data_IF_461222537803
#
_entry.id   IF_461222537803
#
_cell.length_a   1.000
_cell.length_b   1.000
_cell.length_c   1.000
_cell.angle_alpha   90.00
_cell.angle_beta   90.00
_cell.angle_gamma   90.00
#
_symmetry.space_group_name_H-M   'P 1'
#
loop_
_entity.id
_entity.type
_entity.pdbx_description
1 polymer ?
#
# COMPACT_ATOMS: atom_id res chain seq x y z
N UNK A 1 -29.86 -86.74 -67.37
CA UNK A 1 -30.66 -85.83 -66.29
C UNK A 1 -29.07 -84.74 -66.18
N UNK A 2 -29.06 -83.91 -66.72
CA UNK A 2 -28.21 -83.00 -66.81
C UNK A 2 -28.59 -81.63 -66.13
N UNK A 3 -28.46 -81.54 -64.52
CA UNK A 3 -28.86 -80.02 -64.18
C UNK A 3 -27.59 -79.23 -64.29
N UNK A 4 -28.08 -78.09 -65.31
CA UNK A 4 -27.26 -76.49 -65.43
C UNK A 4 -27.09 -75.84 -63.84
N UNK A 5 -26.03 -75.72 -63.66
CA UNK A 5 -25.94 -74.87 -62.72
C UNK A 5 -25.84 -73.48 -63.33
N UNK A 6 -26.44 -72.39 -62.64
CA UNK A 6 -26.70 -70.91 -62.69
C UNK A 6 -25.55 -70.45 -62.07
N UNK A 7 -24.63 -69.49 -62.94
CA UNK A 7 -23.77 -68.79 -62.43
C UNK A 7 -23.92 -67.40 -61.58
N UNK A 8 -23.90 -67.04 -60.27
CA UNK A 8 -24.54 -66.06 -59.58
C UNK A 8 -23.24 -65.08 -60.41
N UNK A 9 -23.75 -63.68 -61.15
CA UNK A 9 -22.73 -62.81 -61.03
C UNK A 9 -23.01 -61.92 -59.53
N UNK A 10 -21.37 -61.98 -59.61
CA UNK A 10 -21.45 -60.98 -58.35
C UNK A 10 -21.45 -59.50 -58.94
N UNK A 11 -22.21 -58.38 -57.89
CA UNK A 11 -22.00 -57.29 -58.17
C UNK A 11 -20.50 -56.51 -58.18
N UNK A 12 -20.43 -55.58 -58.94
CA UNK A 12 -18.91 -55.19 -58.80
C UNK A 12 -18.69 -54.15 -57.85
N UNK A 13 -17.33 -54.26 -56.83
CA UNK A 13 -16.99 -53.46 -55.85
C UNK A 13 -16.52 -51.85 -56.44
N UNK A 14 -17.47 -50.48 -55.76
CA UNK A 14 -17.09 -49.46 -55.65
C UNK A 14 -15.74 -49.68 -56.07
N UNK A 15 -15.03 -48.61 -57.16
CA UNK A 15 -14.20 -48.28 -56.83
C UNK A 15 -13.68 -46.85 -55.84
N UNK A 16 -13.04 -47.26 -54.98
CA UNK A 16 -12.64 -45.38 -54.60
C UNK A 16 -11.99 -45.02 -55.16
N UNK A 17 -11.95 -44.27 -56.02
CA UNK A 17 -11.39 -42.65 -56.22
C UNK A 17 -11.08 -42.38 -54.58
N UNK A 18 -9.79 -41.62 -54.87
CA UNK A 18 -9.44 -40.95 -53.37
C UNK A 18 -10.02 -39.45 -53.42
N UNK A 19 -10.57 -39.30 -53.00
CA UNK A 19 -11.31 -37.86 -52.43
C UNK A 19 -10.36 -36.91 -52.12
N UNK A 20 -9.92 -35.75 -53.39
CA UNK A 20 -9.22 -35.03 -52.83
C UNK A 20 -10.07 -34.37 -51.52
N UNK A 21 -8.86 -34.23 -50.66
CA UNK A 21 -9.38 -33.52 -49.26
C UNK A 21 -9.33 -31.92 -49.72
N UNK A 22 -10.19 -31.43 -49.95
CA UNK A 22 -10.66 -29.63 -50.23
C UNK A 22 -10.04 -29.50 -48.59
N UNK A 23 -8.61 -28.93 -48.55
CA UNK A 23 -8.49 -28.44 -47.35
C UNK A 23 -8.88 -26.91 -47.28
N UNK A 24 -10.34 -27.02 -46.03
CA UNK A 24 -11.18 -25.76 -45.44
C UNK A 24 -9.98 -25.03 -45.03
N UNK A 25 -9.59 -23.79 -45.80
CA UNK A 25 -8.42 -22.85 -45.23
C UNK A 25 -9.58 -22.00 -44.81
N UNK A 26 -9.23 -21.71 -43.40
CA UNK A 26 -9.86 -20.71 -43.09
C UNK A 26 -9.45 -19.16 -43.35
N UNK A 27 -10.42 -18.70 -43.39
CA UNK A 27 -9.74 -16.92 -43.89
C UNK A 27 -9.13 -16.54 -42.82
N UNK A 28 -9.15 -16.78 -41.41
CA UNK A 28 -8.20 -16.13 -40.84
C UNK A 28 -6.69 -16.86 -40.68
N UNK A 29 -6.60 -18.28 -41.15
CA UNK A 29 -5.15 -18.70 -41.46
C UNK A 29 -4.78 -18.37 -43.01
N UNK A 30 -5.24 -17.92 -43.57
CA UNK A 30 -4.87 -17.47 -45.09
C UNK A 30 -4.44 -15.56 -44.60
N UNK A 31 -4.80 -14.80 -44.13
CA UNK A 31 -4.67 -13.58 -43.50
C UNK A 31 -3.31 -13.83 -43.11
N UNK A 32 -3.13 -15.06 -42.00
CA UNK A 32 -2.16 -15.40 -41.20
C UNK A 32 -0.59 -15.55 -42.20
N UNK A 33 -1.45 -16.56 -43.06
CA UNK A 33 -0.19 -17.15 -43.43
C UNK A 33 0.43 -15.56 -44.61
N UNK A 34 -0.21 -15.26 -45.31
CA UNK A 34 -0.03 -14.35 -46.37
C UNK A 34 0.67 -13.37 -45.81
N UNK A 35 0.33 -12.68 -44.39
CA UNK A 35 1.52 -11.93 -43.49
C UNK A 35 2.83 -12.25 -43.18
N UNK A 36 2.76 -13.61 -42.80
CA UNK A 36 3.72 -14.51 -42.53
C UNK A 36 5.40 -14.21 -43.56
N UNK A 37 3.84 -14.57 -45.30
CA UNK A 37 4.83 -14.41 -46.66
C UNK A 37 5.53 -13.37 -46.77
N UNK A 38 4.67 -12.36 -46.51
CA UNK A 38 4.96 -10.80 -46.57
C UNK A 38 6.16 -10.14 -45.56
N UNK A 39 5.59 -10.88 -44.62
CA UNK A 39 7.04 -10.72 -43.61
C UNK A 39 7.92 -11.43 -43.98
N UNK A 40 8.06 -12.85 -44.21
CA UNK A 40 9.36 -13.41 -44.83
C UNK A 40 10.46 -13.02 -46.22
N UNK A 41 9.38 -12.39 -46.58
CA UNK A 41 10.02 -11.65 -48.23
C UNK A 41 10.80 -10.55 -47.60
N UNK A 42 10.77 -9.60 -47.09
CA UNK A 42 11.28 -8.53 -46.11
C UNK A 42 12.61 -9.30 -45.45
N UNK A 43 12.71 -9.94 -45.40
CA UNK A 43 14.22 -10.70 -44.39
C UNK A 43 14.61 -12.15 -45.23
N UNK A 44 14.21 -11.88 -46.56
CA UNK A 44 15.02 -12.66 -47.71
C UNK A 44 16.51 -11.71 -47.65
N UNK A 45 17.84 -12.65 -47.33
CA UNK A 45 19.37 -12.07 -47.57
C UNK A 45 19.59 -11.08 -46.20
N UNK A 46 18.46 -11.02 -45.09
CA UNK A 46 19.60 -10.30 -43.63
C UNK A 46 19.24 -11.16 -42.73
N UNK A 47 19.42 -12.94 -43.21
CA UNK A 47 19.48 -14.04 -41.72
C UNK A 47 19.92 -13.30 -40.61
N UNK A 48 21.37 -12.89 -41.42
CA UNK A 48 22.84 -12.78 -40.15
C UNK A 48 22.44 -11.90 -39.58
N UNK A 49 21.67 -10.62 -40.10
CA UNK A 49 21.52 -9.16 -39.19
C UNK A 49 20.25 -9.64 -38.36
N UNK A 50 19.18 -10.57 -38.62
CA UNK A 50 17.80 -10.94 -37.77
C UNK A 50 18.59 -11.79 -36.45
N UNK A 51 19.75 -12.51 -37.30
CA UNK A 51 19.93 -13.68 -35.86
C UNK A 51 20.94 -12.32 -35.00
N UNK A 52 21.26 -11.56 -34.79
CA UNK A 52 22.04 -10.75 -34.41
C UNK A 52 21.03 -9.61 -33.48
N UNK A 53 19.81 -9.46 -33.95
CA UNK A 53 18.97 -8.93 -33.73
C UNK A 53 18.08 -9.79 -32.25
N UNK A 54 18.45 -10.81 -32.82
CA UNK A 54 17.30 -11.76 -31.96
C UNK A 54 18.48 -11.83 -30.59
N UNK A 55 19.74 -12.25 -31.28
CA UNK A 55 20.84 -12.96 -30.09
C UNK A 55 21.00 -10.92 -29.11
N UNK A 56 20.93 -9.81 -29.79
CA UNK A 56 20.71 -8.68 -28.64
C UNK A 56 19.65 -8.37 -27.67
N UNK A 57 18.32 -9.29 -28.05
CA UNK A 57 17.23 -8.54 -27.88
C UNK A 57 16.80 -9.65 -26.39
N UNK A 58 17.60 -10.95 -26.84
CA UNK A 58 18.13 -12.58 -25.85
C UNK A 58 18.91 -11.93 -24.37
N UNK A 59 20.60 -11.37 -25.05
CA UNK A 59 20.88 -10.82 -23.80
C UNK A 59 20.47 -9.60 -23.13
N UNK A 60 19.53 -8.70 -23.71
CA UNK A 60 18.94 -7.75 -22.69
C UNK A 60 17.79 -8.21 -21.86
N UNK A 61 17.22 -9.26 -22.51
CA UNK A 61 16.08 -10.09 -21.63
C UNK A 61 17.07 -10.52 -20.61
N UNK A 62 18.10 -10.91 -20.61
CA UNK A 62 18.88 -12.04 -19.03
C UNK A 62 19.61 -10.72 -18.25
N UNK A 63 19.97 -9.95 -19.19
CA UNK A 63 20.35 -8.44 -18.34
C UNK A 63 19.80 -7.64 -17.69
N UNK A 64 17.80 -7.61 -17.85
CA UNK A 64 16.93 -7.13 -17.30
C UNK A 64 16.64 -8.20 -16.36
N UNK A 65 16.33 -9.47 -16.61
CA UNK A 65 16.46 -10.47 -15.73
C UNK A 65 17.46 -10.40 -14.50
N UNK A 66 18.93 -10.16 -14.68
CA UNK A 66 19.50 -10.46 -13.63
C UNK A 66 19.33 -8.72 -12.90
N UNK A 67 19.26 -8.07 -13.59
CA UNK A 67 19.07 -6.54 -12.85
C UNK A 67 18.06 -6.55 -11.91
N UNK A 68 16.86 -6.75 -12.25
CA UNK A 68 15.13 -7.17 -11.62
C UNK A 68 15.65 -8.42 -10.30
N UNK A 69 16.53 -9.51 -10.57
CA UNK A 69 16.54 -9.77 -9.10
C UNK A 69 17.26 -9.91 -8.41
N UNK A 70 18.60 -8.72 -8.99
CA UNK A 70 19.12 -8.17 -7.86
C UNK A 70 18.69 -7.05 -7.21
N UNK A 71 17.58 -6.16 -7.62
CA UNK A 71 16.72 -5.37 -7.72
C UNK A 71 15.86 -5.67 -5.91
N UNK A 72 14.79 -7.10 -6.53
CA UNK A 72 14.20 -7.37 -5.61
C UNK A 72 14.56 -8.09 -4.44
N UNK A 73 16.70 -9.02 -4.77
CA UNK A 73 17.41 -9.16 -3.35
C UNK A 73 17.61 -7.94 -2.68
N UNK A 74 18.04 -7.19 -2.71
CA UNK A 74 18.50 -5.68 -2.39
C UNK A 74 17.05 -5.32 -1.90
N UNK A 75 16.36 -5.03 -2.27
CA UNK A 75 14.74 -4.48 -1.84
C UNK A 75 14.30 -5.35 -0.46
N UNK A 76 14.51 -6.83 -0.02
CA UNK A 76 14.34 -7.54 0.20
C UNK A 76 14.78 -7.33 1.65
N UNK A 77 16.70 -7.19 1.44
CA UNK A 77 17.35 -7.32 2.55
C UNK A 77 17.21 -5.69 3.22
N UNK A 78 16.73 -4.70 1.95
CA UNK A 78 17.04 -3.28 2.69
C UNK A 78 15.71 -3.39 3.66
N UNK A 79 14.35 -3.73 3.15
CA UNK A 79 13.14 -4.14 3.77
C UNK A 79 13.48 -4.51 5.92
N UNK A 80 14.29 -5.24 5.47
CA UNK A 80 14.44 -6.30 7.14
C UNK A 80 15.33 -5.00 7.70
N UNK A 81 16.61 -4.74 6.80
CA UNK A 81 17.18 -4.20 7.49
C UNK A 81 16.56 -2.81 8.72
N UNK A 82 15.51 -2.11 7.43
CA UNK A 82 14.79 -1.37 8.21
C UNK A 82 13.56 -1.61 9.22
N UNK A 83 13.04 -2.81 9.17
CA UNK A 83 12.24 -3.20 10.09
C UNK A 83 12.43 -3.92 11.37
N UNK A 84 14.38 -4.09 11.53
CA UNK A 84 15.02 -4.30 12.92
C UNK A 84 15.04 -3.25 13.42
N UNK A 85 15.47 -1.77 12.24
CA UNK A 85 15.22 -0.74 12.97
C UNK A 85 14.49 0.02 13.66
N UNK A 86 13.14 -0.35 13.35
CA UNK A 86 11.87 -0.15 13.85
C UNK A 86 11.45 -0.52 14.83
N UNK A 87 11.73 -2.11 15.04
CA UNK A 87 11.87 -2.80 16.23
C UNK A 87 12.32 -2.46 17.30
N UNK A 88 14.19 -1.59 17.08
CA UNK A 88 14.47 -1.13 18.26
C UNK A 88 13.89 0.54 18.28
N UNK A 89 13.30 1.41 17.67
CA UNK A 89 12.74 2.07 17.81
C UNK A 89 11.53 1.83 18.55
N UNK A 90 10.74 1.04 19.07
CA UNK A 90 9.68 0.49 18.88
C UNK A 90 9.51 -0.52 20.33
N UNK A 91 11.09 -0.79 20.92
CA UNK A 91 11.66 -1.39 22.23
C UNK A 91 11.19 -0.73 23.09
N UNK A 92 10.95 -1.87 24.45
CA UNK A 92 10.48 -0.79 25.73
C UNK A 92 11.17 -0.30 26.18
N UNK A 93 10.89 0.71 26.90
CA UNK A 93 11.42 1.88 28.25
C UNK A 93 11.66 1.02 29.17
N UNK A 94 12.71 0.48 29.99
CA UNK A 94 12.20 -0.05 31.73
C UNK A 94 13.33 -0.14 32.11
N UNK A 95 13.52 -0.22 33.03
CA UNK A 95 14.44 -0.39 34.65
C UNK A 95 14.60 -1.78 34.93
N UNK A 96 13.22 -2.39 34.94
CA UNK A 96 13.40 -3.64 35.07
C UNK A 96 14.11 -4.85 34.60
N UNK A 97 14.69 -5.63 35.32
CA UNK A 97 15.70 -6.73 34.72
C UNK A 97 15.00 -7.85 33.86
N UNK A 98 15.03 -7.92 33.03
CA UNK A 98 14.52 -8.51 31.72
C UNK A 98 14.63 -9.84 32.65
N UNK A 99 13.34 -11.08 32.53
CA UNK A 99 13.33 -12.84 32.57
C UNK A 99 14.54 -13.40 32.04
N UNK A 100 15.16 -13.96 33.02
CA UNK A 100 16.56 -15.13 32.70
C UNK A 100 15.95 -15.87 31.10
N UNK A 101 16.89 -15.48 29.94
CA UNK A 101 16.57 -16.15 28.32
C UNK A 101 15.67 -15.06 27.43
N UNK A 102 15.13 -13.70 28.25
CA UNK A 102 14.69 -12.94 27.15
C UNK A 102 15.29 -12.82 26.01
N UNK A 103 14.86 -12.40 24.83
CA UNK A 103 15.81 -12.02 23.86
C UNK A 103 15.37 -10.48 23.23
N UNK A 104 14.29 -10.41 23.98
CA UNK A 104 13.64 -8.70 24.01
C UNK A 104 14.81 -7.65 23.99
N UNK A 105 14.46 -7.00 23.30
CA UNK A 105 15.83 -5.62 23.38
C UNK A 105 14.83 -4.61 24.40
N UNK A 106 15.54 -3.87 25.26
CA UNK A 106 14.89 -3.13 25.81
C UNK A 106 16.40 -2.09 26.28
N UNK A 107 15.69 -0.53 26.99
CA UNK A 107 16.41 0.61 26.96
C UNK A 107 15.94 0.82 28.23
N UNK A 108 17.24 1.91 28.81
CA UNK A 108 16.89 2.45 30.60
C UNK A 108 16.31 3.91 29.68
N UNK A 109 16.60 4.43 29.08
CA UNK A 109 15.09 5.79 28.61
C UNK A 109 15.06 5.58 26.97
N UNK A 110 14.34 6.80 27.18
CA UNK A 110 14.05 6.86 25.58
C UNK A 110 14.53 7.57 24.33
N UNK A 111 15.82 8.09 25.17
CA UNK A 111 17.09 9.21 24.88
C UNK A 111 18.00 7.71 24.00
N UNK A 112 18.21 7.02 24.94
CA UNK A 112 19.08 5.54 24.92
C UNK A 112 18.10 4.49 23.30
N UNK A 113 17.34 4.74 23.54
CA UNK A 113 16.09 3.90 22.34
C UNK A 113 16.57 4.25 21.65
N UNK A 114 16.46 6.14 21.12
CA UNK A 114 15.82 7.02 20.07
C UNK A 114 17.54 7.17 19.55
N UNK A 115 18.72 7.30 20.12
CA UNK A 115 19.72 7.25 19.58
C UNK A 115 20.44 5.70 19.12
N UNK A 116 20.27 4.81 19.64
CA UNK A 116 20.21 3.67 19.03
C UNK A 116 19.63 2.95 17.63
N UNK A 117 18.24 3.54 17.57
CA UNK A 117 17.52 3.63 16.67
C UNK A 117 17.60 4.45 14.98
N UNK A 118 18.27 5.33 15.97
CA UNK A 118 18.87 6.65 14.26
C UNK A 118 20.10 6.02 14.23
N UNK A 119 20.86 5.37 14.92
CA UNK A 119 22.41 4.84 14.34
C UNK A 119 21.83 3.49 13.33
N UNK A 120 20.89 2.74 13.84
CA UNK A 120 20.37 1.56 12.92
C UNK A 120 19.65 2.29 11.77
N UNK A 121 18.91 3.16 11.83
CA UNK A 121 17.95 3.64 10.43
C UNK A 121 19.18 4.68 9.42
N UNK A 122 20.07 4.90 10.22
CA UNK A 122 21.57 5.77 9.35
C UNK A 122 22.35 4.34 8.74
N UNK A 123 22.92 3.41 9.32
CA UNK A 123 23.13 2.32 8.88
C UNK A 123 22.06 1.88 7.25
N UNK A 124 20.67 2.34 7.47
CA UNK A 124 20.20 2.11 6.53
C UNK A 124 19.78 3.18 5.17
N UNK A 125 20.61 4.24 5.51
CA UNK A 125 20.59 5.35 4.65
C UNK A 125 21.50 4.96 3.95
N UNK A 126 22.65 4.78 4.77
CA UNK A 126 24.21 4.94 4.03
C UNK A 126 24.33 3.52 3.37
N UNK A 127 23.35 2.29 2.99
CA UNK A 127 23.35 1.20 2.91
C UNK A 127 22.67 1.45 1.23
N UNK A 128 21.43 1.54 1.67
CA UNK A 128 20.44 1.71 0.42
C UNK A 128 19.80 2.75 0.39
N UNK A 129 19.58 2.91 -1.19
CA UNK A 129 18.87 4.12 -1.23
C UNK A 129 17.46 4.09 -1.67
N UNK A 130 16.61 4.99 -2.32
CA UNK A 130 15.19 4.76 -2.58
C UNK A 130 14.58 5.13 -1.75
N UNK A 131 13.34 4.16 -2.21
CA UNK A 131 11.81 4.57 -1.14
C UNK A 131 12.43 4.05 0.04
N UNK A 132 13.41 3.10 0.31
CA UNK A 132 13.55 2.70 1.73
C UNK A 132 15.07 3.82 2.59
N UNK A 133 15.52 4.28 1.97
CA UNK A 133 16.84 5.14 2.61
C UNK A 133 15.63 6.52 2.78
N UNK A 134 15.01 6.60 1.99
CA UNK A 134 14.00 7.88 2.17
C UNK A 134 13.03 7.93 3.53
N UNK A 135 12.59 6.31 3.82
CA UNK A 135 11.80 5.94 5.04
C UNK A 135 12.65 6.22 6.19
N UNK A 136 13.74 5.59 5.95
CA UNK A 136 15.06 5.99 6.86
C UNK A 136 15.34 7.10 7.55
N UNK A 137 15.28 7.74 6.70
CA UNK A 137 15.43 9.21 6.96
C UNK A 137 14.42 9.88 7.76
N UNK A 138 13.08 9.64 7.37
CA UNK A 138 12.02 10.09 7.77
C UNK A 138 12.62 9.93 9.63
N UNK A 139 12.16 8.18 10.07
CA UNK A 139 11.98 7.80 10.82
C UNK A 139 13.80 7.89 11.73
N UNK A 140 14.86 8.71 11.23
CA UNK A 140 15.52 9.29 11.79
C UNK A 140 14.97 10.90 12.52
N UNK A 141 14.50 11.00 11.91
CA UNK A 141 14.32 12.98 12.11
C UNK A 141 12.48 12.95 13.40
N UNK A 142 12.21 11.81 13.16
CA UNK A 142 11.10 11.25 14.32
C UNK A 142 12.04 11.07 15.75
N UNK A 143 12.67 9.86 15.89
CA UNK A 143 13.23 9.60 16.81
C UNK A 143 14.42 10.48 17.38
N UNK A 144 14.72 11.27 16.63
CA UNK A 144 15.45 12.84 16.57
C UNK A 144 14.54 13.59 17.62
N UNK A 145 13.82 13.68 17.51
CA UNK A 145 12.76 14.71 18.34
C UNK A 145 13.34 14.24 19.68
N UNK A 146 12.95 13.39 20.03
CA UNK A 146 13.51 12.99 21.74
C UNK A 146 15.26 13.44 21.96
N UNK A 147 16.09 13.51 21.23
CA UNK A 147 17.39 13.62 21.31
C UNK A 147 18.24 14.92 20.81
N UNK A 148 17.58 15.69 20.10
CA UNK A 148 18.08 16.95 19.65
C UNK A 148 16.86 17.41 18.81
N UNK A 149 15.44 18.26 19.65
CA UNK A 149 14.43 18.42 18.79
C UNK A 149 14.67 19.33 17.90
N UNK A 150 15.35 20.65 18.23
CA UNK A 150 15.81 21.62 16.97
C UNK A 150 16.45 21.36 15.71
N UNK A 151 17.16 19.80 15.30
CA UNK A 151 17.19 19.55 14.33
C UNK A 151 16.42 18.62 13.61
N UNK A 152 15.88 17.73 14.54
CA UNK A 152 14.65 16.68 13.81
C UNK A 152 13.52 17.94 13.20
N UNK A 153 13.17 18.60 13.77
CA UNK A 153 11.83 19.70 13.12
C UNK A 153 12.62 20.62 12.62
N UNK A 154 13.80 20.53 11.86
CA UNK A 154 14.56 21.01 10.80
C UNK A 154 14.25 20.04 9.65
N UNK A 155 14.70 18.77 9.87
CA UNK A 155 15.03 17.84 8.89
C UNK A 155 13.53 17.29 8.54
N UNK A 156 12.22 17.69 9.35
CA UNK A 156 11.10 17.07 9.53
C UNK A 156 10.57 18.40 8.28
N UNK A 157 11.50 19.92 8.47
CA UNK A 157 11.02 20.63 7.38
C UNK A 157 11.39 19.69 6.24
N UNK A 158 12.21 20.09 5.84
CA UNK A 158 13.11 19.76 4.65
C UNK A 158 12.31 18.32 4.23
N UNK A 159 11.70 17.33 4.82
CA UNK A 159 11.21 16.12 4.34
C UNK A 159 9.50 16.40 4.11
N UNK A 160 9.20 17.22 4.80
CA UNK A 160 7.46 17.80 4.24
C UNK A 160 7.60 18.52 2.91
N UNK A 161 8.52 18.96 2.70
CA UNK A 161 8.68 19.59 0.88
C UNK A 161 8.17 18.48 0.33
N UNK A 162 8.65 17.19 0.51
CA UNK A 162 8.58 16.24 -0.61
C UNK A 162 7.45 15.63 -1.26
N UNK A 163 6.82 15.20 -2.18
CA UNK A 163 5.72 14.31 -2.36
C UNK A 163 5.71 12.94 -1.91
N UNK A 164 4.71 12.36 -1.84
CA UNK A 164 4.12 10.36 -1.58
C UNK A 164 3.75 10.58 -0.28
N UNK A 165 4.23 9.36 0.37
CA UNK A 165 4.32 8.76 1.86
C UNK A 165 4.96 9.12 2.52
N UNK A 166 6.74 9.74 2.08
CA UNK A 166 7.03 10.31 3.32
C UNK A 166 6.98 11.71 3.25
N UNK A 167 6.73 12.57 2.56
CA UNK A 167 6.28 13.91 2.75
C UNK A 167 5.29 14.20 3.23
N UNK A 168 4.10 13.36 3.08
CA UNK A 168 3.05 13.22 4.22
C UNK A 168 3.13 13.22 5.54
N UNK A 169 3.82 11.57 5.72
CA UNK A 169 4.29 11.72 6.86
C UNK A 169 4.96 12.38 7.62
N UNK A 170 5.85 13.30 7.09
CA UNK A 170 6.65 14.16 7.81
C UNK A 170 6.24 15.20 7.75
N UNK A 171 5.60 15.81 7.03
CA UNK A 171 4.26 16.99 7.76
C UNK A 171 3.54 17.04 9.06
N UNK A 172 2.98 15.90 9.09
CA UNK A 172 2.34 15.52 9.69
C UNK A 172 3.13 15.19 10.95
N UNK A 173 3.92 14.52 11.41
CA UNK A 173 5.18 14.36 12.48
C UNK A 173 5.47 16.18 13.03
N UNK A 174 5.67 17.02 11.77
CA UNK A 174 6.15 17.88 11.65
C UNK A 174 4.51 19.13 12.33
N UNK A 175 3.62 18.78 11.97
CA UNK A 175 2.33 19.22 12.65
C UNK A 175 2.35 18.95 14.23
N UNK A 176 2.60 17.79 14.98
CA UNK A 176 2.71 17.31 15.89
C UNK A 176 4.04 18.09 16.64
N UNK A 177 5.06 17.79 15.87
CA UNK A 177 6.06 18.23 16.97
C UNK A 177 5.91 20.25 17.15
N UNK A 178 5.53 21.17 15.84
CA UNK A 178 4.81 22.51 16.14
C UNK A 178 3.88 22.46 17.20
N UNK A 179 3.08 21.64 17.46
CA UNK A 179 1.61 21.79 18.30
C UNK A 179 2.68 21.27 19.66
N UNK A 180 3.78 20.54 19.38
CA UNK A 180 4.10 20.58 21.32
C UNK A 180 5.12 21.46 21.36
N UNK A 181 5.55 22.34 20.44
CA UNK A 181 6.10 23.58 20.72
C UNK A 181 5.43 24.45 20.88
N UNK A 182 4.59 24.50 21.23
CA UNK A 182 3.23 25.68 21.25
C UNK A 182 3.11 26.66 20.15
N UNK A 183 3.32 26.35 18.73
CA UNK A 183 3.41 26.94 17.56
C UNK A 183 2.31 26.50 16.86
N UNK A 184 0.86 26.60 17.43
CA UNK A 184 -0.29 26.17 17.34
C UNK A 184 -0.60 26.35 15.79
N UNK A 185 -0.40 27.93 15.39
CA UNK A 185 -0.89 28.28 13.93
C UNK A 185 -0.14 27.85 12.88
N UNK A 186 1.32 27.49 13.35
CA UNK A 186 2.16 26.31 12.12
C UNK A 186 1.46 25.14 12.32
N UNK A 187 1.17 24.52 13.24
CA UNK A 187 0.33 23.36 13.63
C UNK A 187 -0.43 23.26 12.36
N UNK A 188 -1.82 24.57 13.03
CA UNK A 188 -2.85 24.67 11.84
C UNK A 188 -2.90 24.59 10.69
N UNK A 189 -1.91 25.36 10.24
CA UNK A 189 -1.54 25.37 8.74
C UNK A 189 -1.47 24.07 8.17
N UNK A 190 -0.71 23.43 8.59
CA UNK A 190 0.32 21.90 8.38
C UNK A 190 -1.00 20.90 8.27
N UNK A 191 -2.07 20.93 9.63
CA UNK A 191 -2.99 19.78 9.50
C UNK A 191 -3.91 20.14 8.53
N UNK A 192 -3.91 21.65 7.86
CA UNK A 192 -5.41 21.86 7.12
C UNK A 192 -4.53 21.97 5.14
N UNK A 193 -3.62 21.82 5.38
CA UNK A 193 -3.18 21.33 3.32
C UNK A 193 -3.51 19.74 3.81
N UNK A 194 -2.33 18.63 5.17
CA UNK A 194 -3.06 17.43 4.93
C UNK A 194 -4.54 17.54 4.65
N UNK A 195 -5.18 17.81 5.38
CA UNK A 195 -6.77 17.78 5.28
C UNK A 195 -7.31 17.99 3.86
N UNK A 196 -6.81 18.62 2.99
CA UNK A 196 -7.42 18.68 1.80
C UNK A 196 -6.40 17.52 0.55
N UNK A 197 -5.66 16.84 1.34
CA UNK A 197 -5.16 15.79 -0.15
C UNK A 197 -6.27 14.37 0.07
N UNK A 198 -6.29 14.77 -1.75
CA UNK A 198 -7.43 14.02 -2.22
C UNK A 198 -6.83 12.42 -1.82
N UNK A 199 -5.60 11.86 -1.76
CA UNK A 199 -5.34 10.56 -1.86
C UNK A 199 -4.44 10.52 -0.51
N UNK A 200 -5.22 10.14 1.28
CA UNK A 200 -4.18 10.37 2.35
C UNK A 200 -4.07 9.17 2.71
N UNK A 201 -2.83 8.88 3.14
CA UNK A 201 -2.31 8.43 3.91
C UNK A 201 -2.43 8.24 5.26
N UNK A 202 -2.59 9.02 5.52
CA UNK A 202 -3.10 9.18 6.97
C UNK A 202 -4.69 9.50 7.05
N UNK A 203 -5.70 9.24 7.87
CA UNK A 203 -6.80 9.12 7.75
C UNK A 203 -7.26 10.43 7.90
N UNK A 204 -8.20 11.05 7.05
CA UNK A 204 -8.82 12.25 7.22
C UNK A 204 -9.56 12.45 8.98
N UNK A 205 -10.18 11.48 9.51
CA UNK A 205 -10.47 11.85 10.43
C UNK A 205 -9.17 11.98 11.45
N UNK A 206 -8.03 10.94 11.85
CA UNK A 206 -7.34 11.28 12.62
C UNK A 206 -6.43 12.79 11.77
N UNK A 207 -6.53 13.54 11.40
CA UNK A 207 -6.17 14.90 10.93
C UNK A 207 -6.79 15.89 11.38
N UNK A 208 -7.96 15.61 10.98
CA UNK A 208 -9.12 16.78 11.34
C UNK A 208 -8.89 16.46 13.20
N UNK A 209 -9.27 15.34 13.85
CA UNK A 209 -9.54 15.11 15.09
C UNK A 209 -8.19 16.08 15.67
N UNK A 210 -7.26 15.91 15.25
CA UNK A 210 -5.36 16.48 15.74
C UNK A 210 -5.53 17.87 15.45
N UNK A 211 -6.14 18.37 14.08
CA UNK A 211 -6.56 19.79 14.08
C UNK A 211 -7.42 20.25 15.06
N UNK A 212 -8.32 19.69 15.06
CA UNK A 212 -9.85 20.11 16.41
C UNK A 212 -8.57 20.48 17.59
N UNK A 213 -8.54 19.66 18.13
CA UNK A 213 -7.52 19.50 19.24
C UNK A 213 -6.68 20.62 19.12
N UNK A 214 -6.03 21.00 18.25
CA UNK A 214 -5.00 22.49 17.86
C UNK A 214 -6.21 23.54 18.25
N UNK A 215 -7.30 23.58 17.69
CA UNK A 215 -8.18 24.73 17.73
C UNK A 215 -8.84 24.96 19.03
N UNK A 216 -9.25 23.79 20.08
CA UNK A 216 -9.31 23.57 21.11
C UNK A 216 -8.36 24.23 22.01
N UNK A 217 -6.93 24.28 21.72
CA UNK A 217 -6.11 24.38 22.28
C UNK A 217 -5.71 26.16 22.53
N UNK A 218 -6.31 26.55 21.15
CA UNK A 218 -6.51 27.94 20.80
C UNK A 218 -7.12 28.93 21.29
N UNK A 219 -8.32 27.90 21.91
CA UNK A 219 -9.76 28.58 22.39
C UNK A 219 -10.62 28.60 21.45
N UNK A 220 -10.32 28.17 20.11
CA UNK A 220 -11.41 28.23 19.11
C UNK A 220 -12.70 27.36 19.28
N UNK A 221 -13.33 27.04 20.38
CA UNK A 221 -14.08 26.03 20.84
C UNK A 221 -15.07 25.77 19.30
N UNK A 222 -15.69 26.49 18.89
CA UNK A 222 -17.02 26.66 17.88
C UNK A 222 -16.24 25.44 17.07
N UNK A 223 -14.94 26.12 16.43
CA UNK A 223 -14.75 25.32 15.08
C UNK A 223 -14.27 24.34 15.49
N UNK A 224 -13.66 23.63 16.70
CA UNK A 224 -13.47 22.57 17.18
C UNK A 224 -14.24 21.41 17.50
N UNK A 225 -15.69 22.28 17.56
CA UNK A 225 -16.67 21.43 17.92
C UNK A 225 -17.00 21.07 16.61
N UNK A 226 -17.26 21.80 15.87
CA UNK A 226 -17.41 21.43 14.28
C UNK A 226 -16.90 20.72 13.65
N UNK A 227 -16.07 20.76 13.87
CA UNK A 227 -14.69 19.77 13.18
C UNK A 227 -15.39 18.27 13.57
N UNK A 228 -15.33 18.16 15.43
CA UNK A 228 -15.77 16.75 15.80
C UNK A 228 -17.01 16.12 15.80
N UNK A 229 -18.18 16.92 15.19
CA UNK A 229 -19.17 17.31 15.26
C UNK A 229 -19.45 16.14 13.38
N UNK A 230 -18.63 16.74 12.71
CA UNK A 230 -18.71 16.18 11.41
C UNK A 230 -17.46 14.82 11.04
N UNK A 231 -16.94 14.70 12.05
CA UNK A 231 -16.17 13.29 12.53
C UNK A 231 -17.17 12.18 12.73
N UNK A 232 -17.75 12.78 13.98
CA UNK A 232 -18.70 11.70 14.66
C UNK A 232 -20.10 11.54 13.62
N UNK A 233 -20.52 12.62 12.95
CA UNK A 233 -21.45 12.20 12.21
C UNK A 233 -21.42 11.00 11.05
N UNK A 234 -20.27 11.68 10.12
CA UNK A 234 -19.89 10.86 9.14
C UNK A 234 -20.09 9.64 9.67
N UNK A 235 -19.18 9.03 11.16
CA UNK A 235 -18.99 8.09 11.18
C UNK A 235 -20.12 7.41 11.79
N UNK A 236 -21.02 7.79 12.14
CA UNK A 236 -22.55 7.33 12.57
C UNK A 236 -23.66 7.04 11.97
N UNK A 237 -22.85 8.04 10.64
CA UNK A 237 -24.11 7.61 9.23
C UNK A 237 -23.32 6.16 8.28
N UNK A 238 -22.01 5.66 8.48
CA UNK A 238 -21.73 5.16 7.93
C UNK A 238 -21.94 3.80 7.83
N UNK A 239 -22.18 2.77 6.97
CA UNK A 239 -22.44 2.00 6.49
C UNK A 239 -21.72 0.94 5.78
N UNK A 240 -22.25 -0.48 5.78
CA UNK A 240 -21.42 -1.33 5.05
C UNK A 240 -22.06 -1.49 3.95
N UNK A 241 -21.12 -2.76 3.02
CA UNK A 241 -21.84 -3.02 1.53
C UNK A 241 -23.48 -3.17 1.81
N UNK A 242 -23.96 -3.82 2.87
CA UNK A 242 -25.46 -4.85 2.94
C UNK A 242 -25.91 -3.77 3.31
N UNK A 243 -25.63 -2.58 4.14
CA UNK A 243 -26.60 -1.33 4.59
C UNK A 243 -26.35 -1.28 6.20
N UNK A 244 -25.49 -2.03 6.67
CA UNK A 244 -25.80 -2.15 8.12
C UNK A 244 -24.31 -0.94 8.30
N UNK A 245 -25.03 -0.57 10.44
CA UNK A 245 -24.02 0.13 10.29
C UNK A 245 -22.30 0.01 10.66
N UNK A 246 -21.66 0.27 10.29
CA UNK A 246 -20.13 -0.02 10.75
C UNK A 246 -20.19 0.66 12.19
N UNK A 247 -19.22 -0.20 12.72
CA UNK A 247 -19.19 0.22 14.28
C UNK A 247 -18.08 1.77 14.28
N UNK A 248 -18.18 2.70 15.16
CA UNK A 248 -18.17 3.45 15.33
C UNK A 248 -15.88 3.58 15.41
N UNK A 249 -15.02 3.87 14.52
CA UNK A 249 -13.55 4.02 14.83
C UNK A 249 -13.36 4.81 16.15
N UNK A 250 -12.05 4.57 16.85
CA UNK A 250 -11.56 4.87 17.89
C UNK A 250 -11.61 6.62 17.83
N UNK A 251 -11.05 6.84 16.81
CA UNK A 251 -11.37 8.35 16.72
C UNK A 251 -12.87 9.03 16.61
N UNK A 252 -13.45 7.92 16.37
CA UNK A 252 -15.00 8.83 15.97
C UNK A 252 -15.62 9.01 17.12
N UNK A 253 -15.04 7.92 18.12
CA UNK A 253 -15.95 8.03 19.72
C UNK A 253 -15.37 9.10 20.34
N UNK A 254 -13.70 9.22 20.01
CA UNK A 254 -12.87 9.98 21.27
C UNK A 254 -13.48 11.85 20.79
N UNK A 255 -14.00 11.71 19.19
CA UNK A 255 -14.59 12.97 18.82
C UNK A 255 -16.06 13.45 18.74
N UNK A 256 -17.08 12.42 19.81
CA UNK A 256 -17.98 12.11 19.77
C UNK A 256 -17.86 12.88 21.27
N UNK A 257 -16.91 12.14 22.08
CA UNK A 257 -16.74 12.80 23.37
C UNK A 257 -16.53 13.71 23.46
N UNK A 258 -15.33 14.49 22.94
CA UNK A 258 -15.15 15.98 22.93
C UNK A 258 -16.20 16.80 22.53
N UNK A 259 -16.91 16.52 21.39
CA UNK A 259 -18.06 17.44 21.04
C UNK A 259 -18.93 17.61 22.30
N UNK A 260 -19.17 15.97 22.94
CA UNK A 260 -20.57 16.59 24.03
C UNK A 260 -19.69 16.88 25.37
N UNK A 261 -18.68 17.45 25.14
CA UNK A 261 -18.07 18.02 26.61
C UNK A 261 -18.01 19.63 26.10
N UNK A 262 -17.92 20.18 24.93
CA UNK A 262 -18.04 21.32 24.15
C UNK A 262 -19.57 21.70 23.70
N UNK A 263 -19.93 21.02 23.09
CA UNK A 263 -21.26 21.57 22.90
C UNK A 263 -22.44 20.26 23.00
N UNK A 264 -23.05 19.82 23.87
CA UNK A 264 -23.78 18.70 24.76
C UNK A 264 -25.50 18.91 23.94
N UNK A 265 -25.70 19.77 23.32
CA UNK A 265 -26.77 19.88 22.48
C UNK A 265 -26.54 19.48 20.69
N UNK A 266 -25.56 19.77 20.25
CA UNK A 266 -24.47 19.37 18.71
C UNK A 266 -24.82 17.67 18.50
N UNK A 267 -23.78 17.18 20.05
CA UNK A 267 -24.11 16.19 20.07
C UNK A 267 -25.15 15.26 20.11
N UNK A 268 -26.48 15.44 20.89
CA UNK A 268 -27.56 14.89 20.77
C UNK A 268 -27.98 14.98 19.36
N UNK A 269 -27.32 15.44 18.03
CA UNK A 269 -27.87 15.84 17.04
C UNK A 269 -27.67 14.46 16.24
N UNK A 270 -26.67 13.80 16.77
CA UNK A 270 -25.58 12.79 16.38
C UNK A 270 -26.97 10.97 16.15
N UNK A 271 -27.00 10.44 15.06
CA UNK A 271 -27.53 9.11 15.46
C UNK A 271 -27.08 8.53 15.99
N UNK A 272 -27.73 7.61 16.95
CA UNK A 272 -26.76 6.56 17.64
C UNK A 272 -26.85 5.62 16.73
N UNK A 273 -25.55 4.61 16.89
CA UNK A 273 -25.30 3.58 16.01
C UNK A 273 -26.38 2.54 16.67
N UNK A 274 -27.45 1.93 15.73
CA UNK A 274 -28.44 0.82 16.35
C UNK A 274 -27.41 -0.28 17.29
N UNK A 275 -28.41 -0.78 17.69
CA UNK A 275 -27.47 -1.57 19.17
C UNK A 275 -27.61 -3.04 18.30
N UNK A 276 -26.46 -3.64 17.47
CA UNK A 276 -26.22 -4.65 16.63
C UNK A 276 -27.40 -5.77 18.18
N UNK A 277 -28.30 -6.39 17.96
CA UNK A 277 -29.10 -7.28 18.73
C UNK A 277 -27.84 -8.69 19.08
N UNK A 278 -27.57 -8.31 19.92
CA UNK A 278 -26.84 -9.50 20.92
C UNK A 278 -27.46 -11.09 19.66
N UNK A 279 -25.65 -11.72 18.41
CA UNK A 279 -26.42 -12.84 18.09
C UNK A 279 -26.45 -13.80 18.77
N UNK A 280 -27.45 -14.46 19.41
CA UNK A 280 -27.54 -15.26 20.41
C UNK A 280 -27.37 -16.87 19.89
N UNK A 281 -26.42 -16.73 20.82
CA UNK A 281 -25.21 -18.17 20.71
C UNK A 281 -25.82 -18.82 21.08
N UNK A 282 -26.89 -19.89 20.04
CA UNK A 282 -27.86 -20.42 19.83
C UNK A 282 -26.82 -22.02 20.31
N UNK A 283 -27.01 -22.41 21.58
CA UNK A 283 -26.65 -23.59 21.95
C UNK A 283 -27.42 -24.57 21.58
N UNK A 284 -27.39 -25.00 20.70
CA UNK A 284 -28.55 -26.15 20.44
C UNK A 284 -28.40 -27.22 21.15
N UNK A 285 -29.80 -27.55 22.20
CA UNK A 285 -30.04 -28.82 22.60
C UNK A 285 -29.86 -30.03 21.89
#
# INVERSE_FOLDING_TARGET
>A
MARKKRLVEQPALPTNEPKEKVAYQDAFQSNVNRRLEESSRVFEGKGKTILYAIAAIVVLAILIGIFMSYNRRSNATAQTALGKAIETSQAQVTDQPLPAGSTIKTFKTEKERAEAAIAEFQAVVDKFGGDVGEKAKYFIAVNRLSVDRPAAVTELEGLAKGSGEVGTLSKFALAQAKAGDGKLDEAVTLYQDLAKMSDPIISKDTVNFDLAQILEKQGKKTEAADIYFNIAKAAAEAKDADGKAIPLSQTAREAKDKLTALDPEKAKTIPEPTPEAPTGFNFGQ
#
